data_IF_528451335986
#
_entry.id   IF_528451335986
#
_cell.length_a   1.000
_cell.length_b   1.000
_cell.length_c   1.000
_cell.angle_alpha   90.00
_cell.angle_beta   90.00
_cell.angle_gamma   90.00
#
_symmetry.space_group_name_H-M   'P 1'
#
loop_
_entity.id
_entity.type
_entity.pdbx_description
1 polymer ?
#
# COMPACT_ATOMS: atom_id res chain seq x y z
N UNK A 1 -13.16 7.07 -28.51
CA UNK A 1 -13.06 6.66 -27.08
C UNK A 1 -12.14 7.08 -26.13
N UNK A 2 -11.29 8.11 -26.52
CA UNK A 2 -9.56 8.01 -25.91
C UNK A 2 -9.61 9.32 -25.04
N UNK A 3 -10.14 10.34 -25.38
CA UNK A 3 -9.77 11.67 -24.39
C UNK A 3 -10.44 12.24 -23.24
N UNK A 4 -11.27 10.85 -22.63
CA UNK A 4 -12.51 11.13 -21.09
C UNK A 4 -11.54 10.47 -20.59
N UNK A 5 -11.23 9.07 -20.98
CA UNK A 5 -10.12 8.19 -19.87
C UNK A 5 -8.76 9.34 -19.75
N UNK A 6 -8.18 10.07 -20.77
CA UNK A 6 -6.63 10.61 -20.34
C UNK A 6 -7.20 11.96 -19.65
N UNK A 7 -8.44 12.78 -19.58
CA UNK A 7 -9.20 13.86 -18.70
C UNK A 7 -8.85 13.41 -17.04
N UNK A 8 -9.66 12.24 -16.91
CA UNK A 8 -9.50 11.79 -15.43
C UNK A 8 -8.30 11.30 -14.85
N UNK A 9 -7.31 11.06 -15.69
CA UNK A 9 -6.06 10.65 -15.19
C UNK A 9 -5.28 12.05 -14.83
N UNK A 10 -5.29 12.70 -15.92
CA UNK A 10 -4.95 13.92 -15.57
C UNK A 10 -5.80 15.02 -14.54
N UNK A 11 -6.87 14.44 -14.13
CA UNK A 11 -7.48 15.27 -13.15
C UNK A 11 -7.04 14.84 -11.71
N UNK A 12 -7.02 13.17 -11.46
CA UNK A 12 -6.67 12.95 -10.38
C UNK A 12 -5.20 12.79 -9.79
N UNK A 13 -4.13 13.27 -11.06
CA UNK A 13 -2.72 14.06 -10.92
C UNK A 13 -3.36 15.13 -10.18
N UNK A 14 -3.56 15.94 -10.83
CA UNK A 14 -3.77 17.05 -10.17
C UNK A 14 -4.10 17.96 -8.77
N UNK A 15 -5.08 16.43 -8.60
CA UNK A 15 -5.72 16.60 -7.33
C UNK A 15 -4.62 15.81 -6.38
N UNK A 16 -3.89 14.79 -6.54
CA UNK A 16 -2.83 14.31 -6.15
C UNK A 16 -1.78 15.50 -6.10
N UNK A 17 -1.17 15.74 -7.01
CA UNK A 17 -0.14 16.83 -6.48
C UNK A 17 -1.11 17.68 -5.69
N UNK A 18 -2.30 18.00 -6.15
CA UNK A 18 -2.25 19.55 -5.14
C UNK A 18 -2.97 18.97 -3.57
N UNK A 19 -3.03 17.62 -3.71
CA UNK A 19 -2.85 17.23 -1.92
C UNK A 19 -1.13 17.27 -1.24
N UNK A 20 -0.81 16.69 -1.90
CA UNK A 20 0.86 16.73 -1.74
C UNK A 20 1.22 17.77 -1.27
N UNK A 21 0.86 19.04 -2.45
CA UNK A 21 1.44 20.31 -2.13
C UNK A 21 0.70 21.83 -0.97
N UNK A 22 -0.47 20.47 -0.13
CA UNK A 22 -0.97 21.92 0.63
C UNK A 22 -1.00 20.96 2.10
N UNK A 23 -0.57 19.64 2.32
CA UNK A 23 -0.04 18.95 3.89
C UNK A 23 1.00 18.01 3.40
N UNK A 24 2.49 18.39 4.03
CA UNK A 24 3.29 17.38 4.83
C UNK A 24 3.96 16.85 3.16
N UNK A 25 5.01 17.35 2.60
CA UNK A 25 5.83 16.76 1.52
C UNK A 25 6.78 15.79 2.94
N UNK A 26 6.16 15.04 3.39
CA UNK A 26 7.31 14.04 3.70
C UNK A 26 7.89 12.99 2.71
N UNK A 27 9.48 13.39 2.46
CA UNK A 27 9.62 13.06 1.82
C UNK A 27 10.44 11.73 1.83
N UNK A 28 10.31 11.02 2.83
CA UNK A 28 10.54 9.46 3.12
C UNK A 28 9.26 9.35 2.83
N UNK A 29 7.99 9.20 3.19
CA UNK A 29 7.08 8.61 3.01
C UNK A 29 7.18 8.56 1.42
N UNK A 30 7.23 9.75 0.67
CA UNK A 30 7.28 9.40 -0.92
C UNK A 30 7.58 8.50 -1.52
N UNK A 31 9.23 8.22 -0.82
CA UNK A 31 10.73 7.75 -1.30
C UNK A 31 10.11 5.81 -0.77
N UNK A 32 9.25 5.57 0.31
CA UNK A 32 8.96 4.67 0.31
C UNK A 32 7.49 4.25 -0.38
N UNK A 33 6.66 5.18 -0.93
CA UNK A 33 5.99 4.66 -2.05
C UNK A 33 6.10 4.52 -2.90
N UNK A 34 7.23 4.94 -3.66
CA UNK A 34 7.96 4.42 -4.87
C UNK A 34 8.79 2.98 -4.86
N UNK A 35 9.26 2.74 -4.00
CA UNK A 35 10.12 1.59 -3.15
C UNK A 35 9.13 0.31 -3.42
N UNK A 36 7.76 0.97 -2.85
CA UNK A 36 6.60 -0.20 -2.83
C UNK A 36 6.27 -0.35 -4.26
N UNK A 37 6.17 0.54 -4.98
CA UNK A 37 5.68 0.82 -6.66
C UNK A 37 6.64 -0.10 -6.84
N UNK A 38 7.41 0.35 -6.98
CA UNK A 38 9.10 -0.86 -7.84
C UNK A 38 8.71 -2.13 -7.62
N UNK A 39 8.95 -2.80 -5.87
CA UNK A 39 8.42 -3.71 -5.86
C UNK A 39 7.07 -4.55 -6.51
N UNK A 40 6.36 -4.07 -6.02
CA UNK A 40 5.07 -4.88 -6.84
C UNK A 40 4.96 -4.82 -8.09
N UNK A 41 5.58 -3.58 -9.10
CA UNK A 41 5.46 -3.87 -10.47
C UNK A 41 6.72 -5.14 -11.17
N UNK A 42 7.75 -5.28 -10.02
CA UNK A 42 8.60 -6.32 -10.82
C UNK A 42 8.43 -7.66 -10.12
N UNK A 43 7.26 -7.88 -8.90
CA UNK A 43 7.63 -9.09 -8.63
C UNK A 43 6.25 -9.86 -8.04
N UNK A 44 5.47 -8.76 -8.41
CA UNK A 44 3.56 -9.78 -8.48
C UNK A 44 3.68 -10.87 -9.66
N UNK A 45 4.41 -10.98 -10.58
CA UNK A 45 4.76 -11.89 -11.35
C UNK A 45 5.45 -13.08 -11.55
N UNK A 46 6.42 -12.89 -10.26
CA UNK A 46 7.22 -13.90 -10.09
C UNK A 46 6.85 -15.08 -9.21
N UNK A 47 6.77 -16.22 -9.72
CA UNK A 47 5.94 -17.68 -10.14
C UNK A 47 6.34 -18.85 -8.54
N UNK A 48 6.70 -17.52 -7.42
CA UNK A 48 5.85 -18.46 -5.97
C UNK A 48 4.56 -18.20 -6.03
N UNK A 49 4.70 -18.91 -4.27
CA UNK A 49 3.65 -18.86 -4.13
C UNK A 49 2.93 -18.08 -3.23
N UNK A 50 1.53 -17.20 -3.23
CA UNK A 50 0.99 -16.32 -2.97
C UNK A 50 1.49 -15.69 -1.30
N UNK A 51 1.52 -16.68 -0.46
CA UNK A 51 1.80 -17.05 0.47
C UNK A 51 3.04 -16.21 0.38
N UNK A 52 3.94 -16.63 -0.01
CA UNK A 52 5.62 -16.10 0.49
C UNK A 52 5.68 -14.97 -0.09
N UNK A 53 4.82 -14.53 -1.20
CA UNK A 53 4.98 -12.61 -1.70
C UNK A 53 4.38 -11.96 -0.21
N UNK A 54 3.34 -12.58 -0.22
CA UNK A 54 2.71 -11.79 1.03
C UNK A 54 3.77 -11.53 2.35
N UNK A 55 3.92 -12.84 2.81
CA UNK A 55 5.22 -12.50 3.67
C UNK A 55 6.37 -12.05 3.23
N UNK A 56 7.36 -12.10 2.33
CA UNK A 56 8.38 -11.03 1.84
C UNK A 56 7.88 -9.79 1.38
N UNK A 57 6.76 -9.36 1.14
CA UNK A 57 5.85 -8.36 1.19
C UNK A 57 5.57 -7.78 2.77
N UNK A 58 5.63 -8.04 3.47
CA UNK A 58 5.36 -7.90 4.66
C UNK A 58 6.82 -7.55 4.96
N UNK A 59 8.04 -7.78 5.57
CA UNK A 59 8.87 -7.62 5.56
C UNK A 59 9.73 -6.55 5.16
N UNK A 60 9.76 -6.12 3.60
CA UNK A 60 9.53 -4.50 2.90
C UNK A 60 8.78 -3.48 3.55
N UNK A 61 7.16 -4.06 3.78
CA UNK A 61 6.69 -3.00 4.33
C UNK A 61 7.01 -2.19 6.25
N UNK A 62 7.67 -3.32 6.72
CA UNK A 62 7.68 -2.77 8.13
C UNK A 62 9.15 -2.35 7.75
N UNK A 63 9.69 -2.53 7.00
CA UNK A 63 11.26 -2.09 6.92
C UNK A 63 10.96 -0.57 6.26
N UNK A 64 10.91 -0.38 5.31
CA UNK A 64 10.25 0.86 5.06
C UNK A 64 9.25 1.74 6.25
N UNK A 65 8.62 1.39 6.98
CA UNK A 65 7.56 1.96 7.66
C UNK A 65 8.40 2.05 8.85
N UNK A 66 8.96 1.45 9.46
CA UNK A 66 9.89 1.40 10.89
C UNK A 66 10.14 2.18 11.54
N UNK A 67 9.86 3.89 10.88
CA UNK A 67 10.51 4.89 11.57
C UNK A 67 9.47 6.03 11.35
N UNK A 68 8.43 5.49 11.01
CA UNK A 68 7.35 6.41 10.35
C UNK A 68 6.33 6.77 11.62
N UNK A 69 6.26 8.38 11.76
CA UNK A 69 5.09 8.40 12.80
C UNK A 69 3.97 7.79 12.81
N UNK A 70 2.57 7.87 13.46
CA UNK A 70 1.64 7.38 13.42
C UNK A 70 0.93 7.55 11.79
N UNK A 71 0.93 8.99 11.80
CA UNK A 71 0.30 9.86 10.75
C UNK A 71 1.31 9.90 9.46
N UNK A 72 2.34 9.72 9.11
CA UNK A 72 3.35 8.70 7.95
C UNK A 72 3.05 6.85 7.54
N UNK A 73 2.96 6.50 8.64
CA UNK A 73 2.47 5.79 8.87
C UNK A 73 1.11 5.11 7.83
N UNK A 74 0.18 6.08 7.94
CA UNK A 74 -1.28 5.44 7.79
C UNK A 74 -1.48 6.28 6.38
N UNK A 75 -0.16 7.24 6.18
CA UNK A 75 -0.16 8.05 4.64
C UNK A 75 0.12 6.71 4.13
N UNK A 76 0.83 6.27 3.91
CA UNK A 76 2.03 5.14 3.60
C UNK A 76 1.14 3.65 3.29
N UNK A 77 0.47 3.41 4.24
CA UNK A 77 -0.53 2.48 4.14
C UNK A 77 -1.50 2.92 3.22
N UNK A 78 -2.40 3.90 3.03
CA UNK A 78 -3.15 4.19 2.03
C UNK A 78 -2.34 4.45 0.06
N UNK A 79 -1.43 4.70 0.63
CA UNK A 79 -0.41 4.52 -0.54
C UNK A 79 -0.36 3.22 -1.15
N UNK A 80 -0.23 2.35 -0.50
CA UNK A 80 0.44 1.16 -0.46
C UNK A 80 -0.97 0.23 -0.94
N UNK A 81 -2.05 0.41 -0.22
CA UNK A 81 -3.62 -0.05 -0.76
C UNK A 81 -3.84 0.24 -2.18
N UNK A 82 -3.66 1.28 -2.40
CA UNK A 82 -3.92 1.99 -3.83
C UNK A 82 -3.03 1.52 -4.89
N UNK A 83 -1.70 0.95 -4.60
CA UNK A 83 -0.93 0.66 -5.57
C UNK A 83 -1.28 -1.18 -5.69
N UNK A 84 -1.47 -1.41 -4.49
CA UNK A 84 -1.74 -3.16 -5.00
C UNK A 84 -3.34 -2.98 -5.63
N UNK A 85 -3.77 -2.83 -5.18
CA UNK A 85 -5.93 -2.47 -5.80
C UNK A 85 -4.62 -2.08 -7.76
N UNK A 86 -4.11 -1.36 -7.71
CA UNK A 86 -3.49 -0.65 -8.69
C UNK A 86 -3.38 -1.77 -10.24
N UNK A 87 -2.59 -2.81 -9.04
CA UNK A 87 -2.12 -4.03 -9.86
C UNK A 87 -3.03 -5.42 -9.64
N UNK A 88 -4.32 -5.30 -9.34
CA UNK A 88 -5.08 -6.35 -8.98
C UNK A 88 -4.76 -7.25 -7.57
N UNK A 89 -3.95 -6.78 -6.71
CA UNK A 89 -3.93 -7.55 -5.96
C UNK A 89 -4.79 -6.90 -4.76
N UNK A 90 -4.84 -8.20 -3.55
CA UNK A 90 -6.06 -7.43 -2.32
C UNK A 90 -4.77 -6.35 -2.20
N UNK A 91 -5.74 -5.35 -1.16
CA UNK A 91 -5.32 -4.16 0.07
C UNK A 91 -3.97 -5.15 0.72
N UNK A 92 -3.16 -4.50 1.24
CA UNK A 92 -2.46 -4.77 2.18
C UNK A 92 -2.72 -4.43 3.67
N UNK A 93 -4.02 -3.40 3.81
CA UNK A 93 -4.51 -3.12 5.44
C UNK A 93 -5.37 -5.14 5.39
N UNK A 94 -6.18 -5.54 4.38
CA UNK A 94 -7.20 -6.63 4.72
C UNK A 94 -6.07 -8.08 4.44
N UNK A 95 -4.83 -8.37 4.30
CA UNK A 95 -4.04 -9.42 3.59
C UNK A 95 -3.31 -9.21 5.65
N UNK A 96 -2.67 -8.04 5.76
CA UNK A 96 -2.18 -8.33 7.25
C UNK A 96 -2.98 -9.08 8.26
N UNK A 97 -4.59 -8.79 8.12
CA UNK A 97 -5.10 -9.21 9.22
C UNK A 97 -5.24 -11.06 8.87
N UNK A 98 -5.42 -11.60 7.96
CA UNK A 98 -5.13 -13.29 7.18
C UNK A 98 -3.79 -13.66 8.19
N UNK A 99 -2.76 -12.74 7.60
CA UNK A 99 -1.10 -12.95 7.93
C UNK A 99 -0.86 -13.30 9.44
N UNK A 100 -1.53 -11.80 10.52
CA UNK A 100 -1.19 -11.94 11.57
C UNK A 100 -2.31 -12.49 11.92
N UNK A 101 -3.09 -13.75 12.62
CA UNK A 101 -3.92 -13.51 13.43
C UNK A 101 -4.38 -13.01 14.46
N UNK A 102 -4.88 -12.47 14.15
CA UNK A 102 -5.65 -11.54 15.54
C UNK A 102 -5.71 -12.24 16.80
N UNK A 103 -5.68 -11.93 18.11
CA UNK A 103 -6.09 -12.54 19.37
C UNK A 103 -7.41 -13.18 18.64
N UNK A 104 -7.31 -14.50 18.92
CA UNK A 104 -8.36 -15.41 19.03
C UNK A 104 -9.67 -15.21 19.88
N UNK A 105 -10.46 -14.54 19.42
CA UNK A 105 -11.90 -14.18 20.32
C UNK A 105 -12.26 -15.11 20.95
N UNK A 106 -12.09 -15.65 22.27
CA UNK A 106 -11.59 -16.36 23.34
C UNK A 106 -13.42 -16.78 23.54
N UNK A 107 -14.25 -18.29 23.51
CA UNK A 107 -15.53 -18.64 23.43
C UNK A 107 -15.99 -17.90 24.59
N UNK A 108 -16.81 -16.72 24.27
CA UNK A 108 -17.70 -16.34 25.92
C UNK A 108 -18.04 -17.39 26.84
N UNK A 109 -17.63 -17.16 28.16
CA UNK A 109 -18.69 -18.49 29.20
C UNK A 109 -20.22 -18.10 28.81
N UNK A 110 -20.75 -19.85 28.67
CA UNK A 110 -22.21 -20.23 28.67
C UNK A 110 -23.07 -19.57 29.80
#
# INVERSE_FOLDING_TARGET
>A
MNAVNRSLAQAASDVETRIFRRGVSDQEVHQAVELIREYVSTQVRSSGSESDWWTAFAEVYDDLSRNFTPQQTAAFEIATDTILVGFGCPRWSMAREELLPGPKRRPGPR
#
